data_IF_921466921030
#
_entry.id   IF_921466921030
#
_cell.length_a   1.000
_cell.length_b   1.000
_cell.length_c   1.000
_cell.angle_alpha   90.00
_cell.angle_beta   90.00
_cell.angle_gamma   90.00
#
_symmetry.space_group_name_H-M   'P 1'
#
loop_
_entity.id
_entity.type
_entity.pdbx_description
1 polymer ?
#
# COMPACT_ATOMS: atom_id res chain seq x y z
N UNK A 1 11.77 24.21 -20.38
CA UNK A 1 10.95 25.12 -19.55
C UNK A 1 10.37 24.86 -18.67
N UNK A 2 9.93 25.71 -17.93
CA UNK A 2 9.49 26.22 -16.37
C UNK A 2 8.16 26.49 -16.30
N UNK A 3 6.78 25.75 -16.20
CA UNK A 3 5.40 26.68 -16.04
C UNK A 3 5.42 26.51 -14.52
N UNK A 4 4.52 27.55 -13.96
CA UNK A 4 4.33 27.72 -12.46
C UNK A 4 2.68 28.34 -12.40
N UNK A 5 1.97 27.34 -12.15
CA UNK A 5 0.65 27.76 -11.78
C UNK A 5 0.35 27.92 -10.32
N UNK A 6 -0.23 28.83 -10.06
CA UNK A 6 -1.02 29.38 -8.46
C UNK A 6 -2.20 29.36 -8.73
N UNK A 7 -2.53 28.33 -7.54
CA UNK A 7 -4.46 28.19 -7.08
C UNK A 7 -4.80 29.33 -6.25
N UNK A 8 -6.36 29.51 -6.20
CA UNK A 8 -6.87 30.01 -4.95
C UNK A 8 -6.89 29.86 -4.12
N UNK A 9 -7.06 28.43 -3.29
CA UNK A 9 -6.61 27.98 -2.16
C UNK A 9 -5.14 28.30 -1.99
N UNK A 10 -4.35 28.79 -2.54
CA UNK A 10 -2.73 28.95 -1.89
C UNK A 10 -1.78 27.96 -2.55
N UNK A 11 -2.23 26.39 -2.69
CA UNK A 11 -1.50 25.64 -3.64
C UNK A 11 -0.30 26.17 -4.83
N UNK A 12 0.41 25.70 -4.70
CA UNK A 12 1.31 25.95 -6.39
C UNK A 12 2.19 24.74 -7.20
N UNK A 13 1.95 24.48 -8.43
CA UNK A 13 1.87 23.59 -9.18
C UNK A 13 3.14 23.69 -9.69
N UNK A 14 4.81 23.90 -9.93
CA UNK A 14 5.58 23.90 -10.72
C UNK A 14 5.96 22.49 -11.36
N UNK A 15 6.11 22.62 -12.66
CA UNK A 15 6.67 21.66 -13.99
C UNK A 15 7.71 22.03 -14.78
N UNK A 16 8.86 21.32 -14.39
CA UNK A 16 9.88 21.81 -14.99
C UNK A 16 10.46 20.33 -16.19
N UNK A 17 10.17 20.75 -17.48
CA UNK A 17 10.51 20.08 -18.81
C UNK A 17 11.97 20.37 -19.08
N UNK A 18 12.90 19.69 -19.01
CA UNK A 18 14.35 19.47 -19.60
C UNK A 18 14.41 18.93 -21.28
N UNK A 19 14.92 19.20 -21.95
CA UNK A 19 15.58 18.55 -23.16
C UNK A 19 15.77 17.20 -23.47
N UNK A 20 16.34 16.41 -22.45
CA UNK A 20 16.14 15.10 -22.64
C UNK A 20 15.03 14.29 -22.40
N UNK A 21 13.79 15.22 -21.84
CA UNK A 21 12.28 14.74 -21.75
C UNK A 21 12.05 14.60 -20.26
N UNK A 22 12.77 14.80 -19.38
CA UNK A 22 12.99 14.66 -17.96
C UNK A 22 12.11 15.47 -17.87
N UNK A 23 10.90 15.11 -16.83
CA UNK A 23 9.79 16.23 -15.78
C UNK A 23 9.86 15.98 -14.96
N UNK A 24 10.25 17.23 -14.40
CA UNK A 24 10.14 17.34 -12.89
C UNK A 24 8.88 18.38 -12.27
N UNK A 25 8.03 17.23 -11.58
CA UNK A 25 6.92 18.22 -11.01
C UNK A 25 6.82 18.33 -9.81
N UNK A 26 6.36 19.81 -9.28
CA UNK A 26 6.64 20.28 -7.77
C UNK A 26 4.75 20.87 -7.64
N UNK A 27 4.55 19.95 -6.49
CA UNK A 27 2.97 20.67 -6.18
C UNK A 27 3.63 20.85 -4.30
N UNK A 28 2.94 21.79 -4.12
CA UNK A 28 3.09 22.47 -2.95
C UNK A 28 1.60 22.97 -2.18
N UNK A 29 1.36 21.91 -0.82
CA UNK A 29 -0.56 22.11 -0.94
C UNK A 29 -0.41 23.18 0.04
N UNK A 30 -1.47 23.80 0.28
CA UNK A 30 -1.83 24.78 1.48
C UNK A 30 -0.85 25.13 3.00
N UNK A 31 -1.06 23.99 3.37
CA UNK A 31 -0.94 23.11 4.93
C UNK A 31 0.48 22.98 4.69
N UNK A 32 1.13 22.63 3.46
CA UNK A 32 2.82 23.10 3.54
C UNK A 32 3.18 21.49 2.82
N UNK A 33 2.85 20.67 2.58
CA UNK A 33 2.66 19.22 2.05
C UNK A 33 3.67 19.42 0.60
N UNK A 34 4.28 18.89 0.83
CA UNK A 34 5.03 19.22 -1.18
C UNK A 34 5.19 17.64 -1.31
N UNK A 35 5.01 17.34 -2.89
CA UNK A 35 5.29 16.45 -3.08
C UNK A 35 6.09 16.82 -4.63
N UNK A 36 7.40 16.68 -5.12
CA UNK A 36 8.42 16.85 -6.04
C UNK A 36 8.28 15.48 -6.60
N UNK A 37 8.03 14.75 -8.10
CA UNK A 37 8.00 14.26 -8.95
C UNK A 37 9.34 14.25 -9.88
N UNK A 38 9.83 13.54 -10.54
CA UNK A 38 10.64 13.28 -11.16
C UNK A 38 10.75 11.86 -12.15
N UNK A 39 10.14 12.07 -13.30
CA UNK A 39 10.04 11.53 -14.34
C UNK A 39 11.03 11.55 -15.64
N UNK A 40 11.85 10.49 -15.98
CA UNK A 40 13.11 10.61 -16.63
C UNK A 40 12.87 9.22 -17.62
N UNK A 41 12.50 9.69 -18.88
CA UNK A 41 12.32 8.39 -19.81
C UNK A 41 13.12 7.43 -20.09
N UNK A 42 12.18 6.11 -19.94
CA UNK A 42 13.05 4.63 -19.77
C UNK A 42 13.17 4.14 -18.35
N UNK A 43 12.99 5.23 -17.07
CA UNK A 43 12.93 4.92 -15.77
C UNK A 43 12.04 5.01 -14.95
N UNK A 44 12.31 4.46 -13.79
CA UNK A 44 11.08 4.35 -12.78
C UNK A 44 10.92 5.47 -12.27
N UNK A 45 9.56 6.20 -12.06
CA UNK A 45 9.21 7.26 -11.67
C UNK A 45 9.83 7.98 -10.03
N UNK A 46 10.42 8.64 -9.79
CA UNK A 46 10.78 9.07 -8.33
C UNK A 46 10.14 9.99 -7.51
N UNK A 47 9.78 10.25 -6.30
CA UNK A 47 9.07 10.90 -5.70
C UNK A 47 9.75 11.31 -4.52
N UNK A 48 9.66 12.80 -4.23
CA UNK A 48 10.20 12.79 -2.56
C UNK A 48 8.85 13.64 -1.91
N UNK A 49 8.21 13.29 -0.87
CA UNK A 49 7.19 13.59 -0.31
C UNK A 49 7.35 14.56 0.82
N UNK A 50 7.19 15.79 1.03
CA UNK A 50 7.87 16.44 2.50
C UNK A 50 6.60 16.57 3.08
N UNK A 51 5.98 15.98 4.28
CA UNK A 51 4.68 16.40 5.32
C UNK A 51 5.52 17.45 6.65
N UNK A 52 5.45 18.33 6.70
CA UNK A 52 5.70 19.04 7.86
C UNK A 52 4.71 18.35 9.63
N UNK A 53 5.58 18.48 10.06
CA UNK A 53 5.50 17.75 11.54
C UNK A 53 4.10 18.43 12.24
N UNK A 54 3.89 19.51 11.53
CA UNK A 54 2.40 19.71 12.07
C UNK A 54 1.29 19.01 11.50
N UNK A 55 1.03 18.35 10.21
CA UNK A 55 0.14 17.97 9.59
C UNK A 55 0.34 16.97 9.85
N UNK A 56 1.38 15.73 10.02
CA UNK A 56 1.65 14.36 10.56
C UNK A 56 1.53 13.53 9.62
N UNK A 57 0.17 13.33 9.40
CA UNK A 57 -0.33 12.58 8.15
C UNK A 57 -1.01 13.21 6.67
N UNK A 58 -0.70 12.21 5.67
CA UNK A 58 -1.44 12.68 4.73
C UNK A 58 -1.28 12.29 3.58
N UNK A 59 -2.42 12.03 2.52
CA UNK A 59 -2.88 11.35 1.65
C UNK A 59 -2.33 12.07 0.65
N UNK A 60 -1.59 11.61 -0.20
CA UNK A 60 -0.82 12.82 -1.78
C UNK A 60 -1.01 11.35 -2.63
N UNK A 61 -1.29 12.22 -4.18
CA UNK A 61 -0.68 11.96 -5.49
C UNK A 61 0.09 12.01 -6.17
N UNK A 62 1.15 10.96 -6.61
CA UNK A 62 2.29 11.23 -7.33
C UNK A 62 1.70 10.79 -8.66
N UNK A 63 2.00 12.11 -9.56
CA UNK A 63 1.80 12.66 -10.93
C UNK A 63 2.61 11.19 -11.76
N UNK A 64 2.02 10.43 -12.62
CA UNK A 64 2.29 9.32 -13.38
C UNK A 64 1.45 8.59 -13.85
N UNK A 65 1.76 7.68 -15.50
CA UNK A 65 1.00 6.59 -15.55
C UNK A 65 1.60 5.38 -14.86
N UNK A 66 0.20 4.94 -14.47
CA UNK A 66 0.05 3.76 -13.26
C UNK A 66 -0.63 2.50 -13.47
N UNK A 67 -0.82 1.30 -13.70
CA UNK A 67 -1.40 0.81 -13.65
C UNK A 67 -1.70 -0.01 -12.56
N UNK A 68 -2.76 -1.61 -12.53
CA UNK A 68 -2.94 -2.04 -10.97
C UNK A 68 -1.32 -2.65 -10.67
N UNK A 69 -0.68 -3.02 -11.56
CA UNK A 69 0.36 -3.50 -11.21
C UNK A 69 1.52 -2.94 -10.22
N UNK A 70 0.95 -1.37 -10.90
CA UNK A 70 2.61 -0.47 -10.12
C UNK A 70 2.62 0.01 -8.91
N UNK A 71 2.95 -0.28 -8.04
CA UNK A 71 2.92 -0.06 -6.71
C UNK A 71 4.41 0.86 -6.31
N UNK A 72 4.19 1.91 -5.11
CA UNK A 72 4.77 2.83 -4.50
C UNK A 72 5.88 2.09 -3.53
N UNK A 73 7.07 1.80 -3.28
CA UNK A 73 7.60 1.62 -2.89
C UNK A 73 9.11 2.56 -1.85
N UNK A 74 9.29 1.89 -0.98
CA UNK A 74 10.03 3.24 0.21
C UNK A 74 11.55 3.09 -0.86
N UNK A 75 12.15 4.14 -1.35
CA UNK A 75 13.96 4.27 -1.60
C UNK A 75 14.30 4.04 -0.76
N UNK A 76 14.59 3.77 0.41
CA UNK A 76 15.34 3.49 1.85
C UNK A 76 15.76 2.26 2.35
N UNK A 77 13.84 1.57 2.14
CA UNK A 77 14.01 0.45 2.76
C UNK A 77 13.43 -0.71 1.82
N UNK A 78 13.28 -0.17 0.40
CA UNK A 78 13.10 -1.40 -0.53
C UNK A 78 11.07 -1.95 -0.21
N UNK A 79 10.59 -1.78 0.69
CA UNK A 79 9.22 -1.94 0.69
C UNK A 79 7.91 -1.31 0.21
N UNK A 80 7.36 -1.84 0.16
CA UNK A 80 6.08 -1.64 -1.18
C UNK A 80 5.07 -1.05 0.22
N UNK A 81 4.61 0.20 -0.41
CA UNK A 81 3.55 1.15 0.80
C UNK A 81 2.46 0.64 0.75
N UNK A 82 1.97 0.06 1.45
CA UNK A 82 0.98 -1.00 1.53
C UNK A 82 -0.27 -0.15 1.18
N UNK A 83 -0.60 1.13 1.64
CA UNK A 83 -1.65 2.02 1.25
C UNK A 83 -1.28 2.58 0.08
N UNK A 84 -0.67 2.23 -0.63
CA UNK A 84 -0.55 2.74 -2.42
C UNK A 84 -1.56 2.38 -3.01
N UNK A 85 -2.24 3.10 -4.22
CA UNK A 85 -3.55 3.07 -4.62
C UNK A 85 -3.30 3.81 -6.02
N UNK A 86 -3.12 3.01 -7.64
CA UNK A 86 -3.21 3.59 -8.53
C UNK A 86 -4.27 4.39 -8.93
N UNK A 87 -4.12 5.69 -9.38
CA UNK A 87 -5.53 5.88 -10.29
C UNK A 87 -5.23 6.67 -11.44
N UNK A 88 -6.68 7.57 -11.90
CA UNK A 88 -5.94 8.19 -13.68
C UNK A 88 -5.12 9.43 -13.37
N UNK A 89 -5.08 9.68 -12.00
CA UNK A 89 -4.07 10.90 -11.89
C UNK A 89 -2.82 10.35 -11.60
N UNK A 90 -2.96 9.22 -11.08
CA UNK A 90 -1.11 8.65 -10.52
C UNK A 90 -1.24 7.55 -9.62
N UNK A 91 -0.26 7.55 -8.83
CA UNK A 91 -0.34 6.89 -7.72
C UNK A 91 -0.79 7.84 -6.17
N UNK A 92 -1.44 7.55 -5.81
CA UNK A 92 -2.10 7.95 -4.53
C UNK A 92 -1.40 7.27 -3.35
N UNK A 93 -1.07 7.68 -2.26
CA UNK A 93 -0.29 7.11 -1.29
C UNK A 93 -0.36 7.92 -0.02
N UNK A 94 -0.79 7.13 1.01
CA UNK A 94 -1.45 7.43 2.14
C UNK A 94 -0.19 7.40 3.36
N UNK A 95 0.88 8.23 3.98
CA UNK A 95 1.95 8.07 4.42
C UNK A 95 1.95 9.17 6.07
N UNK A 96 2.94 8.40 7.08
CA UNK A 96 2.64 8.92 8.28
C UNK A 96 4.06 10.29 8.60
N UNK A 97 4.56 10.49 7.33
CA UNK A 97 5.58 11.29 7.57
C UNK A 97 6.03 11.72 5.99
N UNK A 98 7.18 12.07 6.24
CA UNK A 98 8.36 12.59 4.84
C UNK A 98 8.44 11.11 3.97
N UNK A 99 8.52 10.82 2.92
CA UNK A 99 9.53 10.04 2.47
C UNK A 99 9.68 9.83 0.95
N UNK A 100 10.81 9.31 0.53
CA UNK A 100 11.07 8.74 -0.52
C UNK A 100 10.64 7.79 -1.10
N UNK A 101 10.09 7.76 -2.28
CA UNK A 101 9.43 6.74 -3.24
C UNK A 101 10.03 6.46 -4.62
N UNK A 102 9.83 5.49 -4.89
CA UNK A 102 9.98 5.13 -6.28
C UNK A 102 9.03 4.48 -7.01
N UNK A 103 7.85 4.49 -8.38
CA UNK A 103 6.73 3.75 -8.66
C UNK A 103 7.66 2.53 -9.83
N UNK A 104 7.20 1.30 -9.31
CA UNK A 104 7.92 0.25 -10.06
C UNK A 104 6.43 -0.80 -10.09
N UNK A 105 7.06 -1.01 -11.35
CA UNK A 105 5.87 -2.65 -12.14
C UNK A 105 6.56 -3.42 -11.61
N UNK A 106 5.56 -4.08 -10.87
CA UNK A 106 5.38 -5.27 -10.03
C UNK A 106 4.67 -6.16 -10.80
N UNK A 107 3.91 -6.15 -11.74
CA UNK A 107 3.06 -6.78 -12.20
C UNK A 107 3.53 -8.62 -12.59
N UNK A 108 2.70 -9.59 -12.29
CA UNK A 108 2.82 -11.21 -12.57
C UNK A 108 2.03 -11.44 -13.70
N UNK A 109 2.95 -12.01 -14.69
CA UNK A 109 2.22 -12.96 -15.82
C UNK A 109 1.23 -14.13 -15.24
N UNK A 110 0.52 -14.08 -14.76
CA UNK A 110 -0.04 -15.51 -14.36
C UNK A 110 -0.76 -15.63 -15.44
N UNK A 111 -1.04 -17.32 -16.14
CA UNK A 111 -1.39 -17.73 -17.50
C UNK A 111 -2.76 -18.00 -17.62
N UNK A 112 -3.66 -17.72 -16.04
CA UNK A 112 -4.82 -18.08 -15.85
C UNK A 112 -5.62 -16.82 -15.23
N UNK A 113 -4.70 -15.65 -15.60
CA UNK A 113 -5.52 -14.24 -15.06
C UNK A 113 -5.96 -14.03 -16.01
N UNK A 114 -5.67 -14.26 -17.74
CA UNK A 114 -5.45 -13.35 -18.91
C UNK A 114 -6.55 -13.17 -19.09
N UNK A 115 -7.17 -11.96 -19.46
CA UNK A 115 -8.93 -12.35 -19.62
C UNK A 115 -9.91 -12.02 -18.64
N UNK A 116 -9.38 -12.47 -17.43
CA UNK A 116 -10.32 -13.00 -16.36
C UNK A 116 -10.93 -11.44 -15.68
N UNK A 117 -12.04 -11.85 -15.44
CA UNK A 117 -12.62 -10.57 -14.78
C UNK A 117 -12.11 -9.46 -13.58
N UNK A 118 -11.04 -10.76 -12.78
CA UNK A 118 -10.67 -9.82 -11.99
C UNK A 118 -8.96 -10.13 -11.91
N UNK A 119 -8.92 -9.89 -13.43
CA UNK A 119 -7.06 -9.59 -13.35
C UNK A 119 -6.66 -8.46 -13.05
N UNK A 120 -7.34 -7.21 -13.15
CA UNK A 120 -6.72 -6.05 -12.51
C UNK A 120 -6.55 -5.58 -10.69
N UNK A 121 -7.54 -6.90 -10.12
CA UNK A 121 -7.65 -6.94 -8.67
C UNK A 121 -6.63 -7.66 -8.49
N UNK A 122 -6.19 -8.71 -9.17
CA UNK A 122 -5.05 -9.86 -8.81
C UNK A 122 -3.49 -9.04 -8.97
N UNK A 123 -3.30 -8.38 -9.93
CA UNK A 123 -2.77 -7.54 -10.17
C UNK A 123 -1.86 -6.54 -9.19
N UNK A 124 -3.13 -5.87 -8.99
CA UNK A 124 -3.21 -5.05 -7.84
C UNK A 124 -2.87 -5.99 -6.33
N UNK A 125 -3.07 -6.83 -6.06
CA UNK A 125 -3.11 -8.02 -4.68
C UNK A 125 -1.33 -8.58 -4.88
N UNK A 126 -1.36 -8.88 -5.89
CA UNK A 126 0.05 -9.35 -6.15
C UNK A 126 1.12 -8.20 -5.84
N UNK A 127 1.06 -7.16 -6.86
CA UNK A 127 2.39 -6.51 -7.09
C UNK A 127 2.36 -5.50 -4.94
N UNK A 128 1.08 -5.76 -4.28
CA UNK A 128 1.07 -4.77 -2.79
C UNK A 128 1.40 -6.17 -1.95
N UNK A 129 2.07 -7.78 -2.44
CA UNK A 129 2.66 -8.69 -1.85
C UNK A 129 1.61 -9.34 -0.94
N UNK A 130 0.54 -9.06 -1.45
CA UNK A 130 -0.73 -9.47 -0.46
C UNK A 130 -1.08 -10.87 -0.85
N UNK A 131 -0.56 -11.52 -1.96
CA UNK A 131 -0.99 -12.68 -2.61
C UNK A 131 -0.15 -13.26 -3.19
N UNK A 132 0.70 -14.53 -3.53
CA UNK A 132 1.69 -14.62 -4.01
C UNK A 132 1.56 -15.83 -5.34
N UNK A 133 -0.02 -15.84 -5.39
CA UNK A 133 -0.42 -16.98 -6.41
C UNK A 133 -0.07 -18.43 -6.14
N UNK A 134 -0.72 -19.19 -6.43
CA UNK A 134 -0.28 -20.68 -6.21
C UNK A 134 0.21 -21.53 -6.89
N UNK A 135 1.17 -20.91 -7.76
CA UNK A 135 2.29 -21.30 -8.29
C UNK A 135 3.26 -20.20 -9.16
N UNK A 136 3.79 -20.56 -10.01
CA UNK A 136 5.08 -19.66 -10.33
C UNK A 136 4.15 -18.81 -11.53
N UNK A 137 3.12 -19.52 -12.25
CA UNK A 137 2.79 -18.50 -13.47
C UNK A 137 1.24 -18.99 -13.26
N UNK A 138 1.01 -19.58 -12.10
CA UNK A 138 -0.31 -19.50 -11.80
C UNK A 138 -1.39 -19.05 -10.87
N UNK A 139 -2.61 -18.16 -10.79
CA UNK A 139 -3.17 -17.88 -9.54
C UNK A 139 -4.09 -18.00 -8.83
N UNK A 140 -5.02 -19.09 -10.00
CA UNK A 140 -6.06 -20.15 -9.57
C UNK A 140 -7.59 -19.50 -9.04
N UNK A 141 -7.90 -18.40 -9.97
CA UNK A 141 -8.57 -17.82 -9.51
C UNK A 141 -9.72 -17.46 -8.94
N UNK A 142 -10.53 -19.03 -9.22
CA UNK A 142 -11.80 -19.67 -9.08
C UNK A 142 -12.14 -20.31 -7.90
N UNK A 143 -10.69 -20.67 -7.44
CA UNK A 143 -10.38 -21.58 -6.61
C UNK A 143 -10.69 -20.91 -4.69
N UNK A 144 -11.23 -21.96 -4.13
CA UNK A 144 -12.06 -21.24 -2.79
C UNK A 144 -10.98 -20.60 -1.75
N UNK A 145 -10.80 -19.78 -1.72
CA UNK A 145 -10.45 -19.26 -0.38
C UNK A 145 -10.36 -20.10 0.83
N UNK A 146 -9.07 -20.81 1.63
CA UNK A 146 -8.63 -21.11 2.69
C UNK A 146 -8.69 -20.17 4.13
N UNK A 147 -9.39 -20.45 5.09
CA UNK A 147 -8.93 -19.59 6.57
C UNK A 147 -7.50 -18.92 6.60
N UNK A 148 -6.34 -20.20 6.68
CA UNK A 148 -5.03 -19.46 6.66
C UNK A 148 -4.29 -18.73 5.26
N UNK A 149 -4.97 -18.74 3.79
CA UNK A 149 -5.13 -17.58 3.33
C UNK A 149 -5.27 -16.11 3.35
N UNK A 150 -6.72 -16.34 3.96
CA UNK A 150 -7.47 -15.30 4.82
C UNK A 150 -6.06 -14.44 5.81
N UNK A 151 -5.93 -15.39 6.92
CA UNK A 151 -4.96 -14.64 8.02
C UNK A 151 -3.32 -14.40 7.23
N UNK A 152 -2.93 -14.83 6.26
CA UNK A 152 -1.91 -14.42 5.63
C UNK A 152 -1.92 -13.21 5.07
N UNK A 153 -2.60 -12.97 4.22
CA UNK A 153 -3.32 -12.00 3.61
C UNK A 153 -3.19 -10.64 4.24
N UNK A 154 -4.34 -11.26 5.66
CA UNK A 154 -4.49 -9.79 6.84
C UNK A 154 -2.68 -9.72 7.10
N UNK A 155 -2.14 -10.75 7.52
CA UNK A 155 -1.12 -9.87 8.12
C UNK A 155 -0.07 -9.58 7.40
N UNK A 156 0.07 -10.11 5.69
CA UNK A 156 0.72 -9.10 5.75
C UNK A 156 0.84 -7.61 4.90
N UNK A 157 -1.07 -7.58 5.26
CA UNK A 157 -1.31 -6.38 5.03
C UNK A 157 -1.34 -5.32 5.95
N UNK A 158 -0.64 -5.91 7.24
CA UNK A 158 -0.22 -5.13 8.45
C UNK A 158 1.10 -5.31 8.72
N UNK A 159 1.83 -5.65 7.28
CA UNK A 159 3.49 -5.09 7.32
C UNK A 159 4.28 -6.29 7.64
N UNK A 160 3.28 -7.57 8.46
CA UNK A 160 4.64 -8.61 8.91
C UNK A 160 5.04 -9.97 7.69
N UNK A 161 6.28 -10.19 7.86
CA UNK A 161 6.75 -10.62 7.65
C UNK A 161 6.08 -12.57 7.78
N UNK A 162 5.32 -13.52 7.08
CA UNK A 162 4.55 -14.20 6.75
C UNK A 162 5.57 -15.43 6.40
N UNK A 163 7.10 -15.46 6.64
CA UNK A 163 7.87 -16.45 5.50
C UNK A 163 8.55 -17.40 6.76
N UNK A 164 8.45 -18.84 6.22
CA UNK A 164 9.06 -19.76 7.03
C UNK A 164 8.23 -20.28 7.93
N UNK A 165 8.71 -20.77 9.18
CA UNK A 165 7.88 -21.47 9.75
C UNK A 165 7.54 -23.03 9.50
N UNK A 166 7.30 -24.28 10.20
CA UNK A 166 6.51 -25.60 9.77
C UNK A 166 6.14 -25.65 8.20
N UNK A 167 4.80 -24.97 8.67
CA UNK A 167 3.93 -24.95 7.71
C UNK A 167 3.51 -23.27 6.96
N UNK A 168 3.52 -22.86 6.10
CA UNK A 168 3.08 -21.77 5.41
C UNK A 168 2.58 -20.69 6.01
N UNK A 169 1.44 -21.06 6.47
CA UNK A 169 0.93 -20.12 7.39
C UNK A 169 0.94 -19.88 8.92
N UNK A 170 2.13 -20.39 9.56
CA UNK A 170 2.15 -20.23 11.14
C UNK A 170 2.28 -19.08 11.60
N UNK A 171 3.19 -18.43 10.70
CA UNK A 171 3.32 -16.97 11.70
C UNK A 171 2.30 -15.80 11.43
N UNK A 172 1.42 -16.24 10.49
CA UNK A 172 0.05 -15.57 10.05
C UNK A 172 -1.09 -15.92 10.97
N UNK A 173 -0.81 -17.54 11.28
CA UNK A 173 -1.81 -17.84 12.34
C UNK A 173 -1.60 -17.57 13.60
N UNK A 174 -0.59 -17.58 13.95
CA UNK A 174 0.16 -16.99 15.50
C UNK A 174 -0.06 -15.28 15.20
N UNK A 175 0.12 -14.73 14.42
CA UNK A 175 -0.45 -13.16 14.29
C UNK A 175 -1.68 -12.81 14.71
N UNK A 176 -2.46 -13.60 14.06
CA UNK A 176 -4.11 -13.51 13.76
C UNK A 176 -4.90 -13.94 15.36
N UNK A 177 -4.13 -14.90 15.92
CA UNK A 177 -4.62 -15.52 17.18
C UNK A 177 -3.73 -13.84 17.98
N UNK A 178 -2.58 -13.46 18.13
CA UNK A 178 -2.07 -12.82 19.29
C UNK A 178 -3.11 -11.12 18.87
N UNK A 179 -3.33 -10.82 17.43
CA UNK A 179 -4.54 -9.37 17.66
C UNK A 179 -5.88 -9.71 17.63
N UNK A 180 -6.65 -11.20 18.07
CA UNK A 180 -7.93 -11.45 18.00
C UNK A 180 -8.69 -11.37 16.96
N UNK A 181 -7.65 -11.61 15.49
CA UNK A 181 -8.63 -11.58 14.05
C UNK A 181 -9.24 -13.09 13.75
N UNK A 182 -8.82 -13.92 14.76
CA UNK A 182 -8.54 -15.28 14.31
C UNK A 182 -8.54 -16.37 15.62
N UNK A 183 -9.39 -17.54 15.84
CA UNK A 183 -8.17 -18.25 16.97
C UNK A 183 -7.75 -19.39 15.87
N UNK A 184 -7.46 -19.39 14.97
CA UNK A 184 -6.59 -20.09 14.03
C UNK A 184 -7.15 -21.42 14.02
N UNK A 185 -8.47 -21.77 14.19
CA UNK A 185 -8.89 -23.30 14.47
C UNK A 185 -8.97 -23.51 12.81
N UNK A 186 -8.95 -25.07 11.93
CA UNK A 186 -9.15 -25.10 10.45
C UNK A 186 -8.70 -24.70 9.67
N UNK A 187 -7.14 -24.16 9.85
CA UNK A 187 -6.53 -23.38 9.01
C UNK A 187 -6.72 -23.91 7.83
N UNK A 188 -7.06 -25.00 7.29
CA UNK A 188 -7.49 -25.28 5.54
C UNK A 188 -8.90 -25.09 4.97
N UNK A 189 -9.71 -25.36 6.08
CA UNK A 189 -10.61 -24.99 5.86
C UNK A 189 -11.17 -24.33 4.77
N UNK A 190 -11.93 -24.04 3.91
CA UNK A 190 -12.58 -22.93 3.28
C UNK A 190 -13.44 -21.73 4.25
N UNK A 191 -13.12 -20.90 3.83
CA UNK A 191 -13.67 -19.75 4.37
C UNK A 191 -15.21 -19.56 3.95
N UNK A 192 -16.27 -19.02 4.85
CA UNK A 192 -16.96 -18.53 4.69
C UNK A 192 -17.43 -17.25 4.31
N UNK A 193 -18.19 -16.74 3.55
CA UNK A 193 -18.41 -15.09 3.77
C UNK A 193 -18.85 -14.54 5.30
N UNK A 194 -19.61 -15.18 6.50
CA UNK A 194 -19.80 -14.75 7.84
C UNK A 194 -18.18 -14.93 8.36
N UNK A 195 -17.60 -15.45 8.51
CA UNK A 195 -16.26 -15.49 8.70
C UNK A 195 -14.95 -15.18 8.73
N UNK A 196 -15.08 -14.48 6.87
CA UNK A 196 -14.85 -13.20 6.29
C UNK A 196 -14.77 -11.79 6.91
N UNK A 197 -16.21 -11.58 6.73
CA UNK A 197 -16.55 -10.21 7.10
C UNK A 197 -16.22 -10.28 9.23
N UNK A 198 -16.36 -11.23 9.89
CA UNK A 198 -15.99 -11.31 11.31
C UNK A 198 -14.55 -11.07 11.13
N UNK A 199 -13.49 -12.38 10.46
CA UNK A 199 -12.00 -11.59 10.81
C UNK A 199 -11.45 -9.93 10.37
N UNK A 200 -12.76 -9.35 9.19
CA UNK A 200 -12.10 -8.25 8.74
C UNK A 200 -13.01 -7.14 9.83
N UNK A 201 -13.69 -7.35 10.29
CA UNK A 201 -13.83 -6.56 11.96
C UNK A 201 -13.44 -6.55 13.10
N UNK A 202 -12.96 -7.52 13.29
CA UNK A 202 -11.90 -8.20 14.10
C UNK A 202 -10.45 -7.29 14.33
N UNK A 203 -10.18 -7.34 13.26
CA UNK A 203 -9.15 -6.69 12.20
C UNK A 203 -8.91 -4.76 12.62
N UNK A 204 -10.02 -4.33 12.21
CA UNK A 204 -10.35 -3.13 12.51
C UNK A 204 -10.52 -2.47 13.44
N UNK A 205 -11.48 -3.76 14.67
CA UNK A 205 -11.24 -2.99 15.91
C UNK A 205 -10.35 -2.86 16.70
N UNK A 206 -9.29 -3.82 16.11
CA UNK A 206 -7.81 -4.09 16.52
C UNK A 206 -6.84 -2.82 16.21
N UNK A 207 -6.97 -2.57 15.58
CA UNK A 207 -6.76 -0.92 14.85
C UNK A 207 -7.32 -0.16 15.78
N UNK A 208 -8.08 0.44 15.85
CA UNK A 208 -8.97 1.75 16.12
C UNK A 208 -8.44 1.52 17.96
N UNK A 209 -8.74 0.57 18.63
CA UNK A 209 -8.04 0.16 20.18
C UNK A 209 -6.50 0.47 20.37
N UNK A 210 -5.69 -0.32 19.26
CA UNK A 210 -4.51 0.73 19.04
C UNK A 210 -4.25 2.04 19.20
N UNK A 211 -4.75 2.50 18.25
CA UNK A 211 -4.79 4.26 17.98
C UNK A 211 -5.15 4.80 19.09
N UNK A 212 -6.29 4.19 19.59
CA UNK A 212 -6.90 4.72 20.79
C UNK A 212 -5.87 4.55 22.18
N UNK A 213 -5.12 3.87 22.21
CA UNK A 213 -4.29 3.40 23.69
C UNK A 213 -3.30 4.21 23.14
N UNK A 214 -2.69 4.16 22.27
CA UNK A 214 -1.42 5.09 21.61
C UNK A 214 -1.82 6.93 22.28
N UNK A 215 -2.95 7.72 21.67
CA UNK A 215 -2.93 8.49 22.13
C UNK A 215 -3.81 8.77 23.59
N UNK A 216 -4.13 8.44 24.14
CA UNK A 216 -4.12 8.53 25.55
C UNK A 216 -3.12 8.34 26.84
N UNK A 217 -1.81 7.49 26.37
CA UNK A 217 -0.48 7.52 26.63
C UNK A 217 0.19 8.67 26.21
N UNK A 218 0.24 9.26 25.16
CA UNK A 218 0.95 10.24 24.52
C UNK A 218 0.66 11.75 25.40
N UNK A 219 -1.17 11.74 25.55
CA UNK A 219 -1.47 12.80 26.10
C UNK A 219 -0.84 12.45 27.53
N UNK A 220 -0.68 11.20 28.23
CA UNK A 220 -0.64 11.26 29.71
C UNK A 220 0.62 11.61 29.90
N UNK A 221 1.90 11.58 28.87
CA UNK A 221 3.28 12.48 29.11
C UNK A 221 3.41 13.68 29.13
N UNK A 222 2.30 14.41 27.95
CA UNK A 222 2.35 15.77 28.20
C UNK A 222 1.92 16.37 28.78
N UNK A 223 1.18 15.87 30.12
CA UNK A 223 1.01 16.74 31.47
C UNK A 223 2.02 16.13 32.85
N UNK A 224 2.92 15.94 32.28
CA UNK A 224 4.29 15.68 33.34
C UNK A 224 5.49 16.85 33.14
#
# INVERSE_FOLDING_TARGET
ITETTRFKDGSTLVVETKKDGTVTTTETAKNGVKVKTVDEPGKDVTAQVTIPKSVGEATVTIPADVDCGTVAVDAQTGEVVKLSVPTKDGMTVKLEGSAELVLVDRSRDFSDTKGHWAEDAIDFATAHELFSGTGEYTFTPDSPMTRAMLMTVLARFDGQDTTGGAVWYEKAMEWAREHGVSDGSDPEGSITREQLATMLQSKSETEHKTKEFLKDSISDISHQ
#
